data_IF_839889163067
#
_entry.id   IF_839889163067
#
_cell.length_a   1.000
_cell.length_b   1.000
_cell.length_c   1.000
_cell.angle_alpha   90.00
_cell.angle_beta   90.00
_cell.angle_gamma   90.00
#
_symmetry.space_group_name_H-M   'P 1'
#
loop_
_entity.id
_entity.type
_entity.pdbx_description
1 polymer ?
#
# COMPACT_ATOMS: atom_id res chain seq x y z
N UNK A 1 12.10 5.34 10.55
CA UNK A 1 11.81 6.65 9.36
C UNK A 1 10.18 5.65 8.96
N UNK A 2 9.51 6.43 8.64
CA UNK A 2 8.44 5.95 7.96
C UNK A 2 8.32 5.34 6.95
N UNK A 3 8.75 4.25 6.44
CA UNK A 3 8.94 3.37 4.93
C UNK A 3 7.42 3.20 4.56
N UNK A 4 6.99 3.54 3.61
CA UNK A 4 5.74 3.02 2.93
C UNK A 4 5.81 2.31 1.52
N UNK A 5 5.34 1.71 1.50
CA UNK A 5 5.32 0.41 -0.15
C UNK A 5 4.22 0.60 -0.75
N UNK A 6 3.81 1.05 -2.02
CA UNK A 6 2.17 0.90 -2.75
C UNK A 6 2.65 -0.10 -4.32
N UNK A 7 1.59 -1.54 -3.85
CA UNK A 7 1.97 -2.07 -5.14
C UNK A 7 1.24 -2.49 -6.07
N UNK A 8 0.87 -2.11 -7.01
CA UNK A 8 -0.24 -1.88 -8.14
C UNK A 8 -0.27 -3.05 -9.17
N UNK A 9 -1.54 -3.56 -9.64
CA UNK A 9 -1.73 -4.13 -10.70
C UNK A 9 -3.03 -3.91 -11.73
N UNK A 10 -2.48 -4.14 -13.14
CA UNK A 10 -3.58 -3.21 -13.55
C UNK A 10 -4.08 -2.61 -13.66
N UNK A 11 -3.40 -1.35 -13.20
CA UNK A 11 -4.38 -0.09 -12.76
C UNK A 11 -3.73 0.90 -13.99
N UNK A 12 -4.59 2.00 -14.24
CA UNK A 12 -4.76 2.72 -15.32
C UNK A 12 -3.38 3.92 -15.19
N UNK A 13 -3.25 4.55 -16.41
CA UNK A 13 -1.97 4.90 -16.22
C UNK A 13 -1.95 6.23 -15.28
N UNK A 14 -2.78 7.04 -15.04
CA UNK A 14 -3.16 7.89 -14.04
C UNK A 14 -2.98 8.08 -12.41
N UNK A 15 -2.78 6.73 -12.19
CA UNK A 15 -1.92 5.95 -10.84
C UNK A 15 -0.60 6.06 -10.79
N UNK A 16 -0.41 5.22 -12.04
CA UNK A 16 1.59 5.70 -12.46
C UNK A 16 2.05 6.94 -12.08
N UNK A 17 1.25 7.56 -13.07
CA UNK A 17 2.13 9.05 -13.14
C UNK A 17 1.90 10.03 -11.51
N UNK A 18 0.67 9.84 -10.82
CA UNK A 18 0.44 10.45 -9.58
C UNK A 18 1.74 9.16 -8.66
N UNK A 19 1.89 8.61 -8.42
CA UNK A 19 2.38 7.82 -7.84
C UNK A 19 4.21 8.10 -7.99
N UNK A 20 4.44 7.95 -8.84
CA UNK A 20 6.21 8.53 -9.71
C UNK A 20 6.04 9.86 -9.21
N UNK A 21 5.26 10.80 -9.27
CA UNK A 21 5.46 11.73 -8.53
C UNK A 21 5.91 12.06 -7.31
N UNK A 22 5.57 11.28 -6.03
CA UNK A 22 5.79 11.45 -4.79
C UNK A 22 6.32 9.92 -4.18
N UNK A 23 6.89 8.81 -5.02
CA UNK A 23 7.33 7.79 -4.44
C UNK A 23 8.27 7.27 -5.78
N UNK A 24 9.02 6.36 -5.46
CA UNK A 24 10.21 6.03 -6.61
C UNK A 24 9.73 4.48 -7.19
N UNK A 25 9.48 4.52 -8.11
CA UNK A 25 9.15 3.05 -9.01
C UNK A 25 10.76 2.29 -9.17
N UNK A 26 10.47 1.54 -8.14
CA UNK A 26 11.72 0.56 -8.11
C UNK A 26 11.76 -0.78 -9.03
N UNK A 27 10.08 -0.80 -9.57
CA UNK A 27 10.05 -2.20 -9.88
C UNK A 27 8.84 -1.98 -10.37
N UNK A 28 8.03 -2.67 -11.97
CA UNK A 28 7.05 -2.25 -12.35
C UNK A 28 5.90 -2.34 -11.62
N UNK A 29 5.21 -1.12 -11.59
CA UNK A 29 3.86 -1.31 -10.77
C UNK A 29 4.19 -1.39 -9.12
N UNK A 30 5.81 -1.14 -8.74
CA UNK A 30 5.88 -1.33 -7.39
C UNK A 30 6.58 -0.04 -6.86
N UNK A 31 6.14 0.50 -5.77
CA UNK A 31 6.90 2.60 -5.28
C UNK A 31 7.05 2.40 -3.95
N UNK A 32 7.85 2.96 -3.53
CA UNK A 32 8.77 3.03 -2.55
C UNK A 32 8.56 4.86 -1.83
N UNK A 33 8.26 4.89 -0.69
CA UNK A 33 8.43 5.82 -0.26
C UNK A 33 9.49 5.74 1.12
N UNK A 34 11.08 5.99 1.20
CA UNK A 34 11.51 5.85 2.32
C UNK A 34 11.14 6.26 3.83
N UNK A 35 10.71 7.31 3.27
CA UNK A 35 10.14 8.49 4.34
C UNK A 35 8.94 9.34 4.75
N UNK A 36 7.66 8.03 4.02
CA UNK A 36 6.67 9.34 4.12
C UNK A 36 5.93 9.68 5.30
N UNK A 37 5.53 10.75 5.58
CA UNK A 37 4.69 10.92 7.17
C UNK A 37 3.15 10.03 6.68
N UNK A 38 2.95 10.38 8.01
CA UNK A 38 1.26 9.65 7.88
C UNK A 38 0.03 10.45 7.47
N UNK A 39 0.26 11.82 7.49
CA UNK A 39 -0.68 12.89 6.70
C UNK A 39 -0.61 12.50 5.30
N UNK A 40 0.78 12.44 4.49
CA UNK A 40 0.77 12.54 3.32
C UNK A 40 0.56 10.50 2.78
N UNK A 41 1.04 9.68 3.25
CA UNK A 41 0.02 8.48 3.38
C UNK A 41 -1.12 8.42 3.24
N UNK A 42 -1.68 9.02 4.44
CA UNK A 42 -3.48 8.79 4.12
C UNK A 42 -4.08 9.67 3.22
N UNK A 43 -3.59 11.07 3.30
CA UNK A 43 -3.74 11.56 1.67
C UNK A 43 -3.79 11.27 0.46
N UNK A 44 -2.54 10.45 0.72
CA UNK A 44 -2.05 9.31 -1.27
C UNK A 44 -3.41 8.39 -0.63
N UNK A 45 -3.44 7.84 0.03
CA UNK A 45 -4.14 6.56 -0.45
C UNK A 45 -5.84 7.29 -0.09
N UNK A 46 -6.05 7.74 0.05
CA UNK A 46 -7.60 8.56 -0.19
C UNK A 46 -8.06 8.80 -1.57
N UNK A 47 -6.77 9.66 -2.02
CA UNK A 47 -6.64 9.56 -3.59
C UNK A 47 -7.11 8.55 -4.15
N UNK A 48 -6.11 7.39 -4.00
CA UNK A 48 -6.00 6.36 -4.63
C UNK A 48 -7.29 5.13 -4.69
N UNK A 49 -7.93 5.51 -3.35
CA UNK A 49 -9.33 4.61 -2.97
C UNK A 49 -10.49 5.62 -3.94
N UNK A 50 -10.70 7.08 -3.93
CA UNK A 50 -11.51 7.60 -4.67
C UNK A 50 -11.30 7.30 -6.24
N UNK A 51 -10.13 7.57 -6.93
CA UNK A 51 -9.99 7.21 -8.35
C UNK A 51 -10.50 5.27 -8.24
N UNK A 52 -10.50 4.33 -7.25
CA UNK A 52 -10.36 3.22 -7.61
C UNK A 52 -11.95 2.79 -6.96
N UNK A 53 -12.74 3.41 -6.36
CA UNK A 53 -14.19 3.19 -6.17
C UNK A 53 -14.60 4.12 -7.50
N UNK A 54 -14.07 5.24 -8.30
CA UNK A 54 -14.58 5.14 -9.65
C UNK A 54 -14.49 4.58 -10.89
N UNK A 55 -13.12 3.77 -10.93
CA UNK A 55 -12.75 3.22 -12.11
C UNK A 55 -12.81 1.86 -12.12
N UNK A 56 -12.56 1.25 -10.73
CA UNK A 56 -12.99 -0.22 -10.36
C UNK A 56 -12.18 -1.19 -10.88
N UNK A 57 -10.83 -0.90 -11.82
CA UNK A 57 -9.67 -1.61 -12.41
C UNK A 57 -8.58 -1.75 -11.55
N UNK A 58 -8.19 -3.33 -11.43
CA UNK A 58 -6.74 -3.25 -10.85
C UNK A 58 -6.82 -3.78 -9.25
N UNK A 59 -5.83 -3.77 -9.02
CA UNK A 59 -5.42 -3.72 -7.36
C UNK A 59 -4.27 -2.96 -7.12
N UNK A 60 -4.71 -2.27 -6.23
CA UNK A 60 -3.64 -1.82 -5.10
C UNK A 60 -3.22 -2.28 -4.19
N UNK A 61 -2.24 -2.28 -3.19
CA UNK A 61 -1.30 -2.70 -1.91
C UNK A 61 -1.13 -1.65 -1.21
N UNK A 62 -0.85 -1.02 0.32
CA UNK A 62 -0.24 -0.29 0.66
C UNK A 62 -0.02 -1.05 1.44
N UNK A 63 1.43 -1.00 2.13
CA UNK A 63 2.16 -1.37 3.32
C UNK A 63 2.96 -0.48 3.75
N UNK A 64 2.75 -0.25 5.50
CA UNK A 64 3.70 1.20 5.93
C UNK A 64 3.75 0.24 7.41
N UNK A 65 5.29 0.70 8.24
CA UNK A 65 5.66 0.22 9.54
C UNK A 65 4.63 1.09 10.00
N UNK A 66 4.02 0.43 11.27
CA UNK A 66 3.14 0.78 11.78
C UNK A 66 4.05 -0.34 13.45
N UNK A 67 4.17 0.77 14.20
CA UNK A 67 4.69 0.08 15.62
C UNK A 67 3.74 -0.80 16.08
N UNK A 68 2.12 0.10 16.21
CA UNK A 68 1.13 -0.37 17.35
C UNK A 68 0.44 -1.75 16.79
N UNK A 69 1.06 -1.90 15.95
CA UNK A 69 0.71 -3.11 14.85
C UNK A 69 0.98 -4.90 14.89
N UNK A 70 0.42 -5.50 14.59
CA UNK A 70 1.44 -6.91 14.71
C UNK A 70 2.65 -7.55 13.99
N UNK A 71 3.74 -7.73 14.12
CA UNK A 71 4.87 -7.54 13.41
C UNK A 71 5.57 -6.18 13.20
N UNK A 72 4.78 -5.06 13.62
CA UNK A 72 5.03 -3.45 13.07
C UNK A 72 4.98 -3.25 11.61
N UNK A 73 3.83 -4.08 11.29
CA UNK A 73 3.42 -3.55 9.60
C UNK A 73 1.71 -3.58 9.86
N UNK A 74 1.92 -2.40 8.69
CA UNK A 74 0.06 -2.17 8.43
C UNK A 74 -0.41 -2.68 7.14
N UNK A 75 -1.16 -3.15 6.72
CA UNK A 75 -1.53 -3.42 4.88
C UNK A 75 -2.70 -3.28 4.75
N UNK A 76 -3.22 -2.61 3.90
CA UNK A 76 -4.40 -2.45 3.28
C UNK A 76 -4.70 -2.62 1.81
N UNK A 77 -5.86 -2.44 1.03
CA UNK A 77 -5.79 -3.51 -0.33
C UNK A 77 -6.59 -2.58 -0.86
N UNK A 78 -6.92 -2.58 -2.09
CA UNK A 78 -8.22 -1.90 -3.31
C UNK A 78 -7.77 -2.90 -3.90
N UNK A 79 -9.32 -3.82 -4.15
CA UNK A 79 -9.27 -5.00 -5.20
C UNK A 79 -8.72 -6.04 -4.72
N UNK A 80 -8.26 -6.09 -3.41
CA UNK A 80 -7.78 -7.71 -3.10
C UNK A 80 -8.26 -8.14 -2.22
N UNK A 81 -8.83 -9.37 -1.87
CA UNK A 81 -9.08 -10.08 -0.33
C UNK A 81 -8.14 -8.99 0.44
N UNK A 82 -8.60 -8.74 2.07
CA UNK A 82 -7.86 -7.94 2.93
C UNK A 82 -7.26 -8.68 3.60
N UNK A 83 -6.41 -8.43 4.16
CA UNK A 83 -5.30 -9.70 4.85
C UNK A 83 -4.79 -9.22 6.22
N UNK A 84 -4.59 -10.14 6.72
CA UNK A 84 -3.96 -10.13 8.55
C UNK A 84 -2.74 -10.63 8.82
N UNK A 85 -1.70 -9.94 9.49
CA UNK A 85 -0.35 -10.39 9.79
C UNK A 85 -0.41 -11.16 11.68
N UNK A 86 -0.20 -12.36 11.40
CA UNK A 86 0.16 -13.01 12.10
C UNK A 86 1.05 -13.21 12.74
N UNK A 87 1.75 -13.39 14.18
CA UNK A 87 2.68 -13.83 14.58
C UNK A 87 2.88 -15.52 14.77
N UNK A 88 3.37 -16.48 14.53
CA UNK A 88 3.80 -17.28 15.06
C UNK A 88 5.08 -17.77 14.81
N UNK A 89 5.04 -17.79 16.45
CA UNK A 89 6.48 -18.08 17.27
C UNK A 89 7.85 -17.12 16.47
N UNK A 90 7.22 -16.06 16.14
CA UNK A 90 8.80 -14.96 15.90
C UNK A 90 8.27 -15.38 13.96
N UNK A 91 7.61 -15.94 13.30
CA UNK A 91 7.25 -16.31 11.93
C UNK A 91 6.26 -15.18 11.71
N UNK A 92 6.43 -14.15 10.64
CA UNK A 92 4.98 -13.42 10.21
C UNK A 92 4.56 -14.05 9.50
N UNK A 93 2.90 -14.63 9.31
CA UNK A 93 2.27 -14.71 8.58
C UNK A 93 1.42 -14.00 8.16
N UNK A 94 0.55 -14.23 7.01
CA UNK A 94 -0.52 -13.57 5.80
C UNK A 94 -1.75 -14.32 6.48
N UNK A 95 -2.52 -14.25 7.27
CA UNK A 95 -3.76 -14.58 7.35
C UNK A 95 -4.81 -14.35 6.36
N UNK A 96 -5.58 -14.79 5.37
CA UNK A 96 -6.83 -13.64 4.76
C UNK A 96 -7.92 -14.05 5.28
N UNK A 97 -8.85 -12.92 5.45
CA UNK A 97 -9.77 -12.69 6.06
C UNK A 97 -11.19 -13.41 4.87
#
# INVERSE_FOLDING_TARGET
>A
MPLTVIVTRNVEARYRGFLTSIMLEVSAGVYVAPNMTKGVRERTWAVLNDWWLALGNGSLTLIWRNTAAVGELSIETLGEPPKDIVDADGILLLKRK
#
